data_IF_313457521531
#
_entry.id   IF_313457521531
#
_cell.length_a   1.000
_cell.length_b   1.000
_cell.length_c   1.000
_cell.angle_alpha   90.00
_cell.angle_beta   90.00
_cell.angle_gamma   90.00
#
_symmetry.space_group_name_H-M   'P 1'
#
loop_
_entity.id
_entity.type
_entity.pdbx_description
1 polymer ?
#
# COMPACT_ATOMS: atom_id res chain seq x y z
N UNK A 1 -78.49 -15.85 9.78
CA UNK A 1 -78.75 -16.70 10.39
C UNK A 1 -77.98 -17.91 10.75
N UNK A 2 -77.21 -18.25 11.32
CA UNK A 2 -76.55 -19.43 11.59
C UNK A 2 -75.46 -19.95 10.72
N UNK A 3 -74.37 -20.95 11.46
CA UNK A 3 -74.04 -21.10 12.91
C UNK A 3 -72.38 -21.79 12.84
N UNK A 4 -71.19 -21.38 13.20
CA UNK A 4 -70.55 -21.93 13.50
C UNK A 4 -69.47 -23.31 12.94
N UNK A 5 -68.46 -23.23 13.20
CA UNK A 5 -67.48 -23.68 14.43
C UNK A 5 -66.20 -23.49 14.04
N UNK A 6 -65.16 -22.94 15.16
CA UNK A 6 -63.79 -23.35 15.31
C UNK A 6 -63.15 -24.17 14.67
N UNK A 7 -61.58 -23.32 14.48
CA UNK A 7 -60.03 -23.54 14.53
C UNK A 7 -59.50 -25.30 14.90
N UNK A 8 -58.98 -25.79 14.93
CA UNK A 8 -57.54 -25.08 15.59
C UNK A 8 -55.91 -25.20 14.94
N UNK A 9 -55.18 -24.46 15.30
CA UNK A 9 -53.68 -24.50 15.06
C UNK A 9 -53.02 -24.82 13.98
N UNK A 10 -52.23 -23.94 13.37
CA UNK A 10 -50.73 -24.47 12.91
C UNK A 10 -50.20 -22.90 13.71
N UNK A 11 -49.38 -23.56 14.70
CA UNK A 11 -48.34 -22.41 15.34
C UNK A 11 -47.01 -22.45 14.81
N UNK A 12 -46.51 -21.17 13.55
CA UNK A 12 -45.51 -20.64 13.49
C UNK A 12 -45.17 -19.29 13.98
N UNK A 13 -44.86 -19.21 15.10
CA UNK A 13 -43.08 -18.86 15.78
C UNK A 13 -42.21 -18.85 15.10
N UNK A 14 -41.89 -18.15 13.66
CA UNK A 14 -41.04 -17.68 13.09
C UNK A 14 -40.21 -16.57 14.11
N UNK A 15 -39.23 -16.61 15.19
CA UNK A 15 -38.69 -15.83 15.78
C UNK A 15 -37.42 -15.69 15.19
N UNK A 16 -36.87 -14.13 14.98
CA UNK A 16 -35.63 -13.52 14.78
C UNK A 16 -34.74 -14.91 14.57
N UNK A 17 -33.62 -14.10 13.10
CA UNK A 17 -32.09 -13.75 13.21
C UNK A 17 -31.84 -13.16 11.97
N UNK A 18 -32.41 -11.37 11.90
CA UNK A 18 -31.63 -11.05 10.56
C UNK A 18 -30.06 -10.66 11.77
N UNK A 19 -29.34 -11.10 11.91
CA UNK A 19 -28.02 -10.98 11.62
C UNK A 19 -27.60 -9.46 11.01
N UNK A 20 -27.32 -8.55 11.90
CA UNK A 20 -27.11 -7.50 11.35
C UNK A 20 -25.19 -7.47 11.08
N UNK A 21 -24.66 -7.46 9.88
CA UNK A 21 -23.59 -7.48 9.51
C UNK A 21 -22.97 -5.82 9.59
N UNK A 22 -23.03 -5.39 10.75
CA UNK A 22 -22.47 -4.18 10.96
C UNK A 22 -20.71 -4.64 10.92
N UNK A 23 -20.58 -4.27 9.66
CA UNK A 23 -19.30 -3.97 8.60
C UNK A 23 -19.24 -2.91 9.24
N UNK A 24 -18.53 -2.73 10.99
CA UNK A 24 -17.88 -1.51 11.40
C UNK A 24 -16.01 -1.59 11.07
N UNK A 25 -15.67 -1.75 9.75
CA UNK A 25 -14.30 -1.55 9.53
C UNK A 25 -13.88 0.16 9.41
N UNK A 26 -14.23 0.89 10.23
CA UNK A 26 -13.61 2.05 10.43
C UNK A 26 -12.19 2.24 9.99
N UNK A 27 -11.51 3.03 9.28
CA UNK A 27 -10.11 3.08 9.44
C UNK A 27 -9.73 3.59 10.81
N UNK A 28 -8.59 2.56 11.49
CA UNK A 28 -7.75 2.41 12.46
C UNK A 28 -6.56 3.48 11.69
N UNK A 29 -7.12 5.06 11.49
CA UNK A 29 -5.82 6.00 11.38
C UNK A 29 -5.22 6.16 12.57
N UNK A 30 -4.26 5.40 12.53
CA UNK A 30 -2.93 6.52 12.71
C UNK A 30 -2.76 8.08 12.92
N UNK A 31 -2.46 8.63 13.96
CA UNK A 31 -2.59 9.79 13.14
C UNK A 31 -2.34 10.44 11.98
N UNK A 32 -3.40 10.76 10.97
CA UNK A 32 -3.13 12.01 10.60
C UNK A 32 -2.02 12.34 9.23
N UNK A 33 -1.57 11.65 8.95
CA UNK A 33 -0.87 11.34 7.94
C UNK A 33 -1.52 11.04 6.60
N UNK A 34 -1.27 11.87 5.68
CA UNK A 34 -1.93 11.31 3.82
C UNK A 34 -0.78 10.73 3.79
N UNK A 35 -0.54 9.28 2.95
CA UNK A 35 -0.20 8.68 2.48
C UNK A 35 -1.13 8.03 1.29
N UNK A 36 -0.46 8.38 -0.18
CA UNK A 36 -1.03 7.75 -1.41
C UNK A 36 0.23 6.95 -2.14
N UNK A 37 -0.31 5.48 -2.30
CA UNK A 37 0.22 4.60 -3.41
C UNK A 37 0.04 5.43 -4.98
N UNK A 38 1.21 5.83 -6.07
CA UNK A 38 0.89 6.35 -6.61
C UNK A 38 0.43 5.49 -8.64
N UNK A 39 1.86 4.37 -7.70
CA UNK A 39 1.68 3.29 -8.82
C UNK A 39 2.73 2.40 -8.36
N UNK A 40 2.90 1.43 -8.71
CA UNK A 40 3.93 0.08 -8.28
C UNK A 40 4.05 -0.41 -10.09
N UNK A 41 5.55 -1.13 -10.05
CA UNK A 41 5.81 -2.06 -11.43
C UNK A 41 6.77 -3.00 -10.79
N UNK A 42 7.04 -3.75 -11.45
CA UNK A 42 8.04 -4.96 -11.35
C UNK A 42 8.89 -4.85 -12.13
N UNK A 43 9.43 -3.76 -12.63
CA UNK A 43 10.30 -2.97 -13.78
C UNK A 43 10.82 -1.66 -13.37
N UNK A 44 11.26 -2.05 -12.36
CA UNK A 44 12.15 -0.24 -11.76
C UNK A 44 13.03 0.17 -12.15
N UNK A 45 14.36 -0.68 -12.15
CA UNK A 45 15.89 -1.04 -12.61
C UNK A 45 16.71 -0.75 -11.47
N UNK A 46 16.42 -0.58 -10.60
CA UNK A 46 17.12 -0.47 -9.02
C UNK A 46 17.33 -1.45 -8.61
N UNK A 47 18.41 -2.04 -8.46
CA UNK A 47 19.26 -3.75 -7.67
C UNK A 47 18.75 -3.89 -6.48
N UNK A 48 19.18 -2.96 -5.47
CA UNK A 48 18.60 -3.44 -4.11
C UNK A 48 17.27 -2.79 -3.52
N UNK A 49 17.21 -3.23 -2.27
CA UNK A 49 15.82 -2.78 -0.82
C UNK A 49 16.52 -1.14 -0.96
N UNK A 50 15.39 -0.54 -0.90
CA UNK A 50 15.57 0.76 -1.18
C UNK A 50 14.85 1.54 -0.82
N UNK A 51 14.78 3.03 0.07
CA UNK A 51 13.96 3.82 -0.26
C UNK A 51 15.17 5.11 -0.60
N UNK A 52 14.00 5.96 -1.20
CA UNK A 52 14.50 7.17 -2.18
C UNK A 52 13.78 8.47 -1.85
N UNK A 53 13.98 9.31 -1.21
CA UNK A 53 12.94 10.48 -0.97
C UNK A 53 13.29 11.29 -2.24
N UNK A 54 12.28 11.60 -2.71
CA UNK A 54 12.19 12.95 -3.55
C UNK A 54 11.25 14.49 -3.62
N UNK A 55 12.19 15.44 -3.16
CA UNK A 55 11.33 17.11 -3.64
C UNK A 55 11.65 17.78 -4.54
N UNK A 56 12.46 17.44 -4.92
CA UNK A 56 13.10 18.64 -6.78
C UNK A 56 12.64 17.89 -7.74
N UNK A 57 12.55 18.51 -8.81
CA UNK A 57 11.85 18.01 -10.31
C UNK A 57 13.03 17.71 -10.76
N UNK A 58 13.94 18.03 -10.22
CA UNK A 58 15.70 16.90 -11.11
C UNK A 58 15.56 15.77 -10.03
N UNK A 59 14.85 15.65 -8.70
CA UNK A 59 15.33 14.42 -8.20
C UNK A 59 14.09 13.49 -8.85
N UNK A 60 12.82 14.22 -9.44
CA UNK A 60 12.10 13.30 -9.76
C UNK A 60 12.35 12.74 -11.15
N UNK A 61 13.00 13.93 -12.08
CA UNK A 61 13.08 13.06 -13.60
C UNK A 61 14.59 12.25 -13.29
N UNK A 62 15.54 12.41 -12.31
CA UNK A 62 16.71 11.24 -12.16
C UNK A 62 15.63 9.58 -11.95
N UNK A 63 14.66 9.70 -11.21
CA UNK A 63 13.75 8.33 -10.76
C UNK A 63 13.10 8.07 -11.60
N UNK A 64 12.70 8.88 -12.70
CA UNK A 64 12.02 8.26 -13.70
C UNK A 64 12.63 8.22 -15.01
N UNK A 65 13.72 8.30 -15.09
CA UNK A 65 14.74 8.35 -16.07
C UNK A 65 16.05 7.15 -15.79
N UNK A 66 15.60 6.18 -14.48
CA UNK A 66 16.56 4.87 -14.51
C UNK A 66 16.17 3.87 -15.40
N UNK A 67 17.59 2.78 -16.11
CA UNK A 67 17.48 2.28 -16.81
C UNK A 67 16.62 0.99 -16.97
N UNK A 68 15.84 0.23 -17.42
CA UNK A 68 15.02 -0.84 -17.68
C UNK A 68 13.88 -0.88 -16.76
N UNK A 69 13.79 0.76 -16.66
CA UNK A 69 12.13 0.89 -15.67
C UNK A 69 10.63 0.73 -16.89
N UNK A 70 10.00 0.07 -16.21
CA UNK A 70 8.58 -0.21 -17.00
C UNK A 70 7.67 0.27 -15.89
N UNK A 71 7.28 1.49 -15.62
CA UNK A 71 6.69 2.02 -14.64
C UNK A 71 5.70 3.56 -15.33
N UNK A 72 4.39 3.64 -14.85
CA UNK A 72 3.54 4.29 -15.12
C UNK A 72 4.01 5.73 -14.61
N UNK A 73 5.03 6.45 -15.84
CA UNK A 73 6.06 7.72 -15.27
C UNK A 73 5.13 9.05 -15.15
N UNK A 74 3.97 8.83 -15.99
CA UNK A 74 3.22 9.97 -16.25
C UNK A 74 2.07 10.40 -14.86
N UNK A 75 1.45 9.09 -14.23
CA UNK A 75 1.32 9.51 -12.83
C UNK A 75 2.11 10.53 -11.52
N UNK A 76 3.59 10.13 -11.50
CA UNK A 76 4.51 10.27 -10.79
C UNK A 76 4.32 12.01 -11.30
N UNK A 77 4.71 12.19 -12.21
CA UNK A 77 5.06 13.68 -12.89
C UNK A 77 3.65 14.57 -12.50
N UNK A 78 2.16 13.76 -12.20
CA UNK A 78 1.30 14.72 -11.68
C UNK A 78 1.10 14.80 -10.27
N UNK A 79 2.19 14.66 -9.73
CA UNK A 79 2.19 15.06 -8.09
C UNK A 79 3.27 16.36 -7.93
N UNK A 80 2.41 16.77 -7.08
CA UNK A 80 2.66 18.54 -7.14
C UNK A 80 3.50 18.52 -5.63
N UNK A 81 4.66 18.62 -6.34
CA UNK A 81 5.81 18.56 -4.95
C UNK A 81 5.76 19.89 -4.55
N UNK A 82 5.00 20.73 -4.66
CA UNK A 82 5.19 21.94 -3.71
C UNK A 82 4.50 21.91 -2.25
N UNK A 83 3.78 20.51 -2.71
CA UNK A 83 2.91 20.32 -1.16
C UNK A 83 2.73 19.23 -1.06
N UNK A 84 3.54 17.94 -1.76
CA UNK A 84 3.73 16.26 -1.06
C UNK A 84 5.36 16.01 -2.06
N UNK A 85 5.79 14.92 -1.35
CA UNK A 85 6.94 14.28 -1.72
C UNK A 85 6.61 13.43 -2.33
N UNK A 86 7.67 12.51 -3.22
CA UNK A 86 7.23 11.31 -3.78
C UNK A 86 8.77 10.82 -3.01
N UNK A 87 7.97 9.39 -2.58
CA UNK A 87 9.03 8.09 -1.89
C UNK A 87 9.00 6.95 -2.69
N UNK A 88 9.75 6.24 -3.11
CA UNK A 88 10.22 5.25 -3.96
C UNK A 88 10.67 4.42 -2.96
N UNK A 89 10.22 2.99 -2.75
CA UNK A 89 10.18 1.88 -2.05
C UNK A 89 10.59 0.45 -2.96
N UNK A 90 11.78 0.22 -3.05
CA UNK A 90 12.44 -0.93 -4.23
C UNK A 90 12.53 -2.34 -3.06
N UNK A 91 12.07 -3.32 -3.66
CA UNK A 91 12.69 -5.24 -3.11
C UNK A 91 14.25 -5.09 -3.70
N UNK A 92 14.84 -4.70 -4.98
CA UNK A 92 15.82 -4.70 -5.54
C UNK A 92 15.55 -5.51 -6.47
N UNK A 93 16.54 -6.77 -6.93
CA UNK A 93 16.28 -7.63 -8.33
C UNK A 93 15.61 -9.12 -7.17
N UNK A 94 14.45 -9.05 -8.12
CA UNK A 94 14.14 -10.90 -7.89
C UNK A 94 14.36 -11.72 -8.92
N UNK A 95 14.62 -12.92 -8.43
CA UNK A 95 14.73 -14.01 -9.92
C UNK A 95 13.78 -14.36 -10.54
N UNK A 96 12.26 -13.92 -10.17
CA UNK A 96 11.06 -14.40 -10.92
C UNK A 96 9.84 -13.68 -11.24
N UNK A 97 8.98 -13.46 -11.97
CA UNK A 97 8.17 -12.81 -11.76
C UNK A 97 6.90 -13.42 -10.58
N UNK A 98 6.07 -12.15 -10.13
CA UNK A 98 4.79 -12.20 -9.36
C UNK A 98 5.49 -11.82 -8.10
N UNK A 99 7.06 -11.13 -7.51
CA UNK A 99 7.01 -10.55 -6.70
C UNK A 99 6.57 -9.03 -6.95
N UNK A 100 6.12 -8.45 -6.17
CA UNK A 100 5.61 -7.39 -5.91
C UNK A 100 5.50 -6.44 -4.32
N UNK A 101 5.59 -5.01 -4.10
CA UNK A 101 5.23 -4.61 -3.09
C UNK A 101 4.83 -3.42 -2.74
N UNK A 102 3.46 -3.04 -2.10
CA UNK A 102 2.56 -1.51 -1.84
C UNK A 102 2.96 -1.58 -0.35
N UNK A 103 1.93 -0.46 -0.57
CA UNK A 103 1.96 0.21 1.06
C UNK A 103 0.87 -0.64 1.97
N UNK A 104 1.35 -1.05 2.93
CA UNK A 104 -0.09 -1.70 3.45
C UNK A 104 -1.05 -0.21 4.49
N UNK A 105 0.29 0.61 5.61
CA UNK A 105 -0.50 0.92 6.29
C UNK A 105 1.01 2.54 6.18
N UNK A 106 0.50 3.29 7.43
CA UNK A 106 1.40 4.48 7.10
C UNK A 106 0.57 5.21 8.82
N UNK A 107 2.10 5.54 9.57
CA UNK A 107 1.66 6.46 10.43
C UNK A 107 2.78 7.39 10.65
N UNK A 108 2.54 8.32 11.59
CA UNK A 108 3.83 9.50 12.09
C UNK A 108 3.77 8.79 13.44
N UNK A 109 5.19 8.65 13.94
CA UNK A 109 5.63 8.46 15.37
C UNK A 109 6.88 9.13 15.33
N UNK A 110 6.83 9.82 16.19
CA UNK A 110 7.84 10.69 16.89
C UNK A 110 8.19 11.59 15.96
N UNK A 111 9.54 11.92 15.21
CA UNK A 111 10.09 11.95 14.00
C UNK A 111 10.23 11.32 12.82
N UNK A 112 9.47 10.20 12.79
CA UNK A 112 9.40 9.22 11.59
C UNK A 112 7.91 9.21 11.58
N UNK A 113 8.01 9.03 9.50
CA UNK A 113 7.05 8.78 9.08
C UNK A 113 7.37 7.43 9.39
N UNK A 114 6.75 6.53 10.00
CA UNK A 114 6.31 4.60 8.88
C UNK A 114 5.94 4.34 8.17
N UNK A 115 6.21 3.53 6.95
CA UNK A 115 5.61 3.17 5.97
C UNK A 115 5.70 1.65 6.54
N UNK A 116 4.57 0.83 6.19
CA UNK A 116 4.53 -0.26 6.81
C UNK A 116 4.10 -0.73 5.51
N UNK A 117 4.98 -1.66 4.67
CA UNK A 117 5.00 -2.08 3.26
C UNK A 117 4.60 -3.90 3.26
N UNK A 118 3.76 -4.20 2.01
CA UNK A 118 3.67 -5.93 2.09
C UNK A 118 4.10 -6.56 0.85
N UNK A 119 5.19 -7.11 0.82
CA UNK A 119 5.80 -7.99 0.14
C UNK A 119 5.25 -9.18 -0.34
N UNK A 120 4.16 -8.99 -1.43
CA UNK A 120 3.81 -10.35 -1.89
C UNK A 120 4.79 -11.17 -2.92
N UNK A 121 5.17 -12.53 -1.98
CA UNK A 121 6.47 -13.10 -2.94
C UNK A 121 5.02 -14.76 -3.76
N UNK A 122 5.18 -14.87 -5.14
CA UNK A 122 5.21 -16.16 -5.46
C UNK A 122 5.18 -17.46 -4.48
N UNK A 123 3.70 -17.79 -4.19
CA UNK A 123 4.08 -19.40 -3.73
C UNK A 123 4.71 -20.38 -3.85
N UNK A 124 5.21 -20.83 -3.04
CA UNK A 124 6.67 -21.96 -3.41
C UNK A 124 6.26 -23.27 -4.63
N UNK A 125 5.24 -23.27 -4.59
CA UNK A 125 4.80 -24.23 -6.05
C UNK A 125 4.06 -23.79 -7.26
N UNK A 126 3.98 -22.03 -7.18
CA UNK A 126 3.29 -21.50 -8.33
C UNK A 126 4.29 -21.45 -9.56
N UNK A 127 3.25 -21.80 -10.44
CA UNK A 127 4.43 -21.66 -11.40
C UNK A 127 4.67 -20.16 -11.96
N UNK A 128 5.65 -19.48 -12.23
CA UNK A 128 6.13 -18.41 -12.46
C UNK A 128 7.35 -18.45 -13.33
N UNK A 129 7.26 -17.09 -14.24
CA UNK A 129 8.33 -17.16 -15.65
C UNK A 129 9.80 -16.55 -14.78
N UNK A 130 10.57 -17.64 -15.30
CA UNK A 130 12.25 -17.03 -14.81
C UNK A 130 12.68 -16.01 -15.37
N UNK A 131 11.87 -14.56 -14.79
CA UNK A 131 12.89 -13.21 -15.60
C UNK A 131 12.75 -12.48 -14.04
N UNK A 132 13.90 -11.88 -14.48
CA UNK A 132 14.39 -11.13 -13.58
C UNK A 132 13.69 -9.69 -13.63
N UNK A 133 13.16 -9.74 -11.94
CA UNK A 133 12.45 -8.14 -12.12
C UNK A 133 12.96 -6.84 -10.42
N UNK A 134 12.81 -6.50 -10.72
CA UNK A 134 13.24 -5.06 -9.71
C UNK A 134 11.54 -4.67 -9.21
N UNK A 135 11.19 -5.49 -8.64
CA UNK A 135 10.02 -4.64 -8.28
C UNK A 135 9.70 -3.38 -7.03
N UNK A 136 8.78 -2.27 -7.54
CA UNK A 136 8.56 -1.15 -6.74
C UNK A 136 7.57 -0.63 -6.18
N UNK A 137 7.33 0.23 -5.51
CA UNK A 137 6.15 1.29 -4.79
C UNK A 137 7.05 2.65 -4.88
N UNK A 138 5.65 3.72 -5.19
CA UNK A 138 5.98 5.21 -5.71
C UNK A 138 4.93 5.78 -4.77
N UNK A 139 5.29 6.04 -3.83
CA UNK A 139 4.24 6.91 -2.60
C UNK A 139 4.23 8.68 -3.06
N UNK A 140 3.23 8.99 -2.51
CA UNK A 140 3.19 10.56 -2.50
C UNK A 140 2.96 10.90 -1.13
N UNK A 141 3.46 11.44 -0.46
CA UNK A 141 3.64 11.56 1.26
C UNK A 141 3.73 13.17 1.41
N UNK A 142 2.66 13.57 2.69
CA UNK A 142 2.83 14.73 2.84
C UNK A 142 4.28 15.10 3.97
N UNK A 143 4.94 16.00 3.31
CA UNK A 143 6.82 16.09 3.86
C UNK A 143 6.31 17.07 5.44
N UNK A 144 5.41 17.14 6.22
CA UNK A 144 5.57 17.75 7.07
C UNK A 144 5.69 16.54 8.91
N UNK A 145 5.98 17.25 9.87
CA UNK A 145 5.86 16.64 11.04
C UNK A 145 6.74 15.04 11.24
N UNK A 146 7.68 15.01 10.07
CA UNK A 146 8.97 14.30 10.20
C UNK A 146 10.21 14.66 9.65
N UNK A 147 11.14 13.97 10.27
CA UNK A 147 12.64 14.12 9.66
C UNK A 147 13.07 12.52 9.22
N UNK A 148 12.40 11.62 9.42
CA UNK A 148 12.59 10.36 8.36
C UNK A 148 11.91 9.35 8.13
N UNK A 149 12.27 8.77 7.53
CA UNK A 149 11.26 7.62 6.64
C UNK A 149 11.65 5.86 7.49
N UNK A 150 11.04 5.71 8.04
CA UNK A 150 11.25 4.37 8.38
C UNK A 150 10.30 3.23 7.54
N UNK A 151 11.09 2.64 6.96
CA UNK A 151 10.66 1.67 5.86
C UNK A 151 10.39 0.16 6.28
N UNK A 152 9.31 -0.47 6.78
CA UNK A 152 9.15 -1.62 7.94
C UNK A 152 8.60 -2.72 6.46
N UNK A 153 8.48 -4.29 7.28
CA UNK A 153 8.09 -5.08 6.27
C UNK A 153 8.84 -5.73 4.76
N UNK A 154 9.89 -5.01 4.49
CA UNK A 154 10.74 -5.17 3.13
C UNK A 154 11.92 -6.57 3.30
N UNK A 155 12.70 -5.81 5.02
CA UNK A 155 13.35 -6.80 4.88
C UNK A 155 13.30 -6.90 6.78
N UNK A 156 14.00 -7.37 7.51
CA UNK A 156 14.22 -7.81 8.84
C UNK A 156 14.69 -6.64 9.76
N UNK A 157 15.36 -6.03 9.50
CA UNK A 157 15.56 -4.57 9.80
C UNK A 157 14.83 -3.31 9.36
N UNK A 158 13.91 -2.51 9.60
CA UNK A 158 13.45 -1.43 9.04
C UNK A 158 14.90 -0.80 8.44
N UNK A 159 14.46 -0.30 6.97
CA UNK A 159 15.42 0.69 5.93
C UNK A 159 14.76 2.07 6.69
N UNK A 160 16.07 2.89 7.11
CA UNK A 160 15.72 4.05 7.50
C UNK A 160 16.31 5.11 6.35
N UNK A 161 15.54 6.39 5.81
CA UNK A 161 15.96 7.56 5.67
C UNK A 161 15.91 8.70 6.25
N UNK A 162 17.15 9.34 6.78
CA UNK A 162 16.92 10.58 7.08
C UNK A 162 16.85 11.54 6.10
N UNK A 163 15.90 12.69 6.35
CA UNK A 163 16.13 13.86 5.49
C UNK A 163 16.78 14.57 6.04
N UNK A 164 17.74 15.41 4.89
CA UNK A 164 18.40 16.30 4.79
C UNK A 164 17.47 17.58 4.72
N UNK A 165 18.08 18.94 5.52
CA UNK A 165 17.14 19.76 5.51
C UNK A 165 17.54 20.51 4.41
#
# INVERSE_FOLDING_TARGET
MKRTLVRPFITSAAMLLLAACSATGGPSAGEGVMVRQITQSAYCGLTGPGVAFVRSEADREALLDVSGQNMATDVVRKVDLSREALVMVTLGQKPTAGYSVGLQSALAQGESLVLDMHVNEPAPDMMVAQVVTSPCAVLAVEPRGWQQIRVQGLTEQPLVRTLEN
#
